data_IF_226234407724
#
_entry.id   IF_226234407724
#
_cell.length_a   1.000
_cell.length_b   1.000
_cell.length_c   1.000
_cell.angle_alpha   90.00
_cell.angle_beta   90.00
_cell.angle_gamma   90.00
#
_symmetry.space_group_name_H-M   'P 1'
#
loop_
_entity.id
_entity.type
_entity.pdbx_description
1 polymer ?
#
# COMPACT_ATOMS: atom_id res chain seq x y z
N UNK A 1 1.95 -34.95 17.48
CA UNK A 1 0.82 -34.54 17.93
C UNK A 1 -0.01 -33.59 17.04
N UNK A 2 -1.42 -33.23 16.35
CA UNK A 2 -2.04 -33.18 15.93
C UNK A 2 -1.83 -31.38 16.21
N UNK A 3 -1.32 -30.44 15.46
CA UNK A 3 -1.75 -28.87 16.33
C UNK A 3 -2.78 -28.35 16.86
N UNK A 4 -3.08 -27.82 17.58
CA UNK A 4 -4.42 -27.63 18.15
C UNK A 4 -4.89 -26.14 17.33
N UNK A 5 -5.91 -26.12 17.13
CA UNK A 5 -6.43 -25.16 16.14
C UNK A 5 -6.27 -23.65 17.01
N UNK A 6 -5.33 -22.39 16.99
CA UNK A 6 -5.64 -21.57 17.52
C UNK A 6 -6.84 -20.08 17.22
N UNK A 7 -7.49 -19.53 18.62
CA UNK A 7 -8.25 -18.51 18.36
C UNK A 7 -7.48 -17.51 18.03
N UNK A 8 -8.19 -16.63 16.94
CA UNK A 8 -7.27 -15.76 16.39
C UNK A 8 -7.78 -14.42 16.49
N UNK A 9 -7.81 -12.98 16.96
CA UNK A 9 -8.60 -11.71 16.68
C UNK A 9 -7.70 -11.59 15.60
N UNK A 10 -8.89 -10.88 14.21
CA UNK A 10 -7.94 -10.00 13.35
C UNK A 10 -8.26 -8.48 13.45
N UNK A 11 -6.69 -7.65 13.53
CA UNK A 11 -7.40 -6.26 13.12
C UNK A 11 -7.07 -5.94 11.73
N UNK A 12 -7.86 -5.80 10.62
CA UNK A 12 -7.54 -5.00 9.38
C UNK A 12 -8.83 -4.43 9.15
N UNK A 13 -8.36 -3.52 8.29
CA UNK A 13 -9.38 -2.53 7.58
C UNK A 13 -9.57 -2.42 5.86
N UNK A 14 -8.10 -2.35 4.79
CA UNK A 14 -8.43 -2.09 3.52
C UNK A 14 -8.51 -3.54 2.29
N UNK A 15 -8.75 -3.82 1.58
CA UNK A 15 -8.76 -4.26 0.19
C UNK A 15 -7.03 -5.63 0.75
N UNK A 16 -5.69 -4.73 0.85
CA UNK A 16 -4.83 -5.65 1.90
C UNK A 16 -4.63 -6.44 2.72
N UNK A 17 -5.80 -6.34 3.41
CA UNK A 17 -5.70 -7.11 4.68
C UNK A 17 -6.99 -8.46 4.49
N UNK A 18 -7.44 -7.98 3.15
CA UNK A 18 -8.45 -9.19 3.03
C UNK A 18 -7.86 -11.07 2.44
N UNK A 19 -6.85 -10.82 1.91
CA UNK A 19 -6.56 -12.04 1.22
C UNK A 19 -6.12 -12.87 2.45
N UNK A 20 -5.12 -12.03 3.71
CA UNK A 20 -5.20 -12.93 4.63
C UNK A 20 -5.99 -13.17 5.35
N UNK A 21 -6.98 -12.71 5.90
CA UNK A 21 -8.17 -13.15 6.80
C UNK A 21 -9.25 -13.82 6.27
N UNK A 22 -9.29 -13.77 4.18
CA UNK A 22 -9.79 -15.17 4.25
C UNK A 22 -8.80 -16.61 4.03
N UNK A 23 -7.64 -16.37 4.07
CA UNK A 23 -6.62 -17.85 4.28
C UNK A 23 -7.00 -18.16 5.89
N UNK A 24 -6.60 -17.41 6.87
CA UNK A 24 -7.15 -17.53 8.05
C UNK A 24 -8.46 -18.50 8.01
N UNK A 25 -9.55 -17.59 7.18
CA UNK A 25 -11.02 -18.13 7.22
C UNK A 25 -10.74 -19.65 6.96
N UNK A 26 -10.41 -19.87 5.92
CA UNK A 26 -10.56 -21.31 5.04
C UNK A 26 -9.18 -21.95 6.02
N UNK A 27 -8.43 -21.88 6.87
CA UNK A 27 -7.53 -22.67 7.35
C UNK A 27 -8.34 -23.24 9.10
N UNK A 28 -7.33 -24.25 9.60
CA UNK A 28 -8.18 -24.70 10.71
C UNK A 28 -8.62 -23.96 11.95
N UNK A 29 -7.71 -22.67 11.78
CA UNK A 29 -7.83 -21.92 13.15
C UNK A 29 -9.16 -21.10 12.70
N UNK A 30 -9.41 -20.86 14.04
CA UNK A 30 -10.95 -20.07 14.25
C UNK A 30 -10.55 -18.25 14.67
N UNK A 31 -11.07 -17.91 13.81
CA UNK A 31 -11.15 -16.45 13.82
C UNK A 31 -11.96 -15.92 14.62
N UNK A 32 -12.14 -15.64 15.93
CA UNK A 32 -13.07 -15.30 17.06
C UNK A 32 -13.75 -14.23 16.27
N UNK A 33 -13.30 -12.65 16.17
CA UNK A 33 -14.00 -11.62 15.92
C UNK A 33 -12.84 -10.99 14.51
N UNK A 34 -13.72 -10.07 14.16
CA UNK A 34 -12.85 -9.03 13.30
C UNK A 34 -12.57 -7.89 13.79
N UNK A 35 -11.61 -6.82 14.31
CA UNK A 35 -11.13 -5.84 14.42
C UNK A 35 -11.13 -5.36 13.71
N UNK A 36 -12.11 -3.75 12.80
CA UNK A 36 -11.99 -2.90 11.64
C UNK A 36 -12.27 -1.67 12.24
N UNK A 37 -11.55 -0.82 11.23
CA UNK A 37 -12.08 0.91 11.50
C UNK A 37 -13.89 1.32 11.32
N UNK A 38 -14.22 2.31 12.06
CA UNK A 38 -15.67 2.15 11.79
C UNK A 38 -16.17 2.78 10.00
N UNK A 39 -16.81 2.39 9.58
CA UNK A 39 -17.42 2.63 8.53
C UNK A 39 -17.41 4.50 7.89
N UNK A 40 -16.63 4.75 6.77
CA UNK A 40 -16.75 5.95 6.11
C UNK A 40 -17.38 6.19 5.31
N UNK A 41 -17.91 7.52 4.73
CA UNK A 41 -17.89 7.86 3.51
C UNK A 41 -16.77 7.30 2.56
N UNK A 42 -16.97 6.98 1.43
CA UNK A 42 -15.99 6.64 0.41
C UNK A 42 -16.35 6.67 -1.02
N UNK A 43 -15.47 7.06 -1.97
CA UNK A 43 -15.82 6.82 -3.25
C UNK A 43 -16.63 8.10 -3.50
N UNK A 44 -17.16 8.30 -5.14
CA UNK A 44 -17.79 9.09 -5.40
C UNK A 44 -18.96 9.22 -5.13
N UNK A 45 -19.62 10.31 -4.84
CA UNK A 45 -20.98 10.47 -3.44
C UNK A 45 -21.00 10.27 -2.30
N UNK A 46 -19.68 9.87 -2.05
CA UNK A 46 -19.62 9.78 -0.30
C UNK A 46 -20.47 8.86 0.90
N UNK A 47 -20.65 7.47 -0.15
CA UNK A 47 -21.54 6.08 0.55
C UNK A 47 -20.95 5.60 1.59
N UNK A 48 -21.71 5.78 2.31
CA UNK A 48 -21.26 4.91 3.90
C UNK A 48 -21.10 3.23 3.32
N UNK A 49 -20.29 2.54 3.26
CA UNK A 49 -20.15 1.46 3.04
C UNK A 49 -19.57 0.61 4.11
N UNK A 50 -19.40 -0.73 4.51
CA UNK A 50 -18.90 -1.69 5.17
C UNK A 50 -17.17 -1.07 4.46
N UNK A 51 -16.43 -1.31 5.40
CA UNK A 51 -15.01 -1.90 5.34
C UNK A 51 -15.13 -3.17 4.29
N UNK A 52 -13.25 -3.33 3.47
CA UNK A 52 -13.70 -4.38 2.61
C UNK A 52 -13.51 -5.47 3.84
N UNK A 53 -12.64 -5.57 4.67
CA UNK A 53 -12.68 -7.05 5.37
C UNK A 53 -13.87 -7.15 6.38
N UNK A 54 -14.78 -6.10 6.71
CA UNK A 54 -15.97 -6.24 7.44
C UNK A 54 -16.88 -6.78 6.40
N UNK A 55 -16.76 -6.52 5.36
CA UNK A 55 -17.84 -7.32 4.28
C UNK A 55 -17.41 -8.70 3.96
N UNK A 56 -16.34 -9.58 4.13
CA UNK A 56 -15.73 -10.61 4.14
C UNK A 56 -16.27 -11.80 5.32
N UNK A 57 -15.96 -10.88 6.82
CA UNK A 57 -16.36 -10.90 8.02
C UNK A 57 -17.80 -11.47 8.05
N UNK A 58 -18.97 -10.41 7.59
CA UNK A 58 -20.14 -10.63 7.41
C UNK A 58 -20.55 -11.85 7.09
N UNK A 59 -20.00 -12.12 5.73
CA UNK A 59 -20.31 -13.51 5.12
C UNK A 59 -19.82 -14.77 5.51
N UNK A 60 -18.87 -14.58 6.29
CA UNK A 60 -18.44 -15.82 7.17
C UNK A 60 -18.88 -15.44 8.88
N UNK A 61 -19.81 -14.73 8.87
CA UNK A 61 -20.50 -14.78 10.14
C UNK A 61 -19.79 -14.77 11.40
N UNK A 62 -18.45 -13.89 11.08
CA UNK A 62 -17.61 -13.97 12.44
C UNK A 62 -18.13 -12.46 12.80
N UNK A 63 -17.79 -12.71 14.10
CA UNK A 63 -18.15 -11.12 15.11
C UNK A 63 -17.43 -9.83 14.60
N UNK A 64 -17.56 -8.78 14.42
CA UNK A 64 -17.29 -7.34 14.24
C UNK A 64 -17.30 -6.21 15.28
N UNK A 65 -16.13 -5.80 15.41
CA UNK A 65 -15.79 -5.09 16.28
C UNK A 65 -15.05 -3.55 15.62
N UNK A 66 -15.70 -2.25 15.89
CA UNK A 66 -15.43 -1.04 15.42
C UNK A 66 -15.53 -0.09 16.32
N UNK A 67 -14.25 -0.40 16.89
CA UNK A 67 -14.13 0.88 18.04
C UNK A 67 -13.48 1.72 18.07
N UNK A 68 -13.86 3.19 18.10
CA UNK A 68 -14.28 4.75 18.02
C UNK A 68 -13.09 4.69 19.38
N UNK A 69 -12.47 4.49 20.11
CA UNK A 69 -10.99 4.63 21.28
C UNK A 69 -10.42 2.73 21.42
N UNK A 70 -9.08 3.03 21.53
CA UNK A 70 -8.54 1.59 21.21
C UNK A 70 -7.89 1.55 22.90
N UNK A 71 -7.96 2.77 23.68
CA UNK A 71 -7.99 2.89 25.35
C UNK A 71 -9.06 2.93 25.85
N UNK A 72 -10.04 2.40 25.31
CA UNK A 72 -11.01 2.25 25.94
C UNK A 72 -11.49 0.65 26.62
N UNK A 73 -11.43 1.09 27.92
CA UNK A 73 -11.33 -0.44 29.20
C UNK A 73 -12.14 -1.09 28.99
N UNK A 74 -13.43 -1.13 28.43
CA UNK A 74 -14.62 -1.78 27.71
C UNK A 74 -14.26 -2.63 26.71
N UNK A 75 -13.01 -1.53 25.47
CA UNK A 75 -12.98 -2.66 24.62
C UNK A 75 -12.14 -3.30 24.98
N UNK A 76 -10.85 -3.43 25.80
CA UNK A 76 -9.91 -4.41 26.34
C UNK A 76 -10.57 -5.56 26.87
N UNK A 77 -11.93 -5.12 27.72
CA UNK A 77 -12.74 -6.22 28.50
C UNK A 77 -13.30 -7.69 27.53
N UNK A 78 -13.71 -6.76 26.51
CA UNK A 78 -14.28 -7.22 24.94
C UNK A 78 -13.46 -8.08 24.61
N UNK A 79 -12.09 -7.73 24.18
CA UNK A 79 -10.75 -8.15 23.93
C UNK A 79 -10.80 -9.67 24.47
N UNK A 80 -10.56 -9.37 26.10
CA UNK A 80 -10.08 -10.44 26.99
C UNK A 80 -10.87 -11.26 26.64
N UNK A 81 -12.55 -11.19 26.71
CA UNK A 81 -13.31 -11.91 26.72
C UNK A 81 -13.66 -13.03 25.57
N UNK A 82 -12.63 -12.66 24.35
CA UNK A 82 -12.96 -13.94 22.97
C UNK A 82 -11.58 -14.78 23.20
N UNK A 83 -11.56 -14.49 24.49
CA UNK A 83 -9.39 -15.66 24.72
C UNK A 83 -9.36 -16.02 23.56
N UNK A 84 -8.61 -15.12 23.17
CA UNK A 84 -8.02 -15.36 21.48
C UNK A 84 -6.68 -15.97 22.08
N UNK A 85 -5.97 -16.90 20.95
CA UNK A 85 -4.78 -17.31 21.44
C UNK A 85 -3.53 -16.30 20.93
N UNK A 86 -3.91 -15.87 19.87
CA UNK A 86 -3.12 -14.72 18.60
C UNK A 86 -3.91 -13.81 18.52
N UNK A 87 -3.31 -13.13 18.42
CA UNK A 87 -3.64 -11.32 17.58
C UNK A 87 -3.17 -11.19 15.57
N UNK A 88 -3.76 -10.64 15.33
CA UNK A 88 -2.69 -10.74 13.71
C UNK A 88 -3.48 -9.04 13.63
N UNK A 89 -2.33 -8.71 13.12
CA UNK A 89 -2.60 -6.90 12.24
C UNK A 89 -2.05 -7.19 11.47
N UNK A 90 -3.08 -6.58 10.25
CA UNK A 90 -2.93 -6.40 8.71
C UNK A 90 -3.39 -4.90 8.51
N UNK A 91 -2.50 -4.28 7.85
CA UNK A 91 -3.04 -2.58 7.47
C UNK A 91 -4.03 -1.57 8.54
N UNK A 92 -4.41 -2.69 9.78
CA UNK A 92 -5.39 -1.77 10.58
C UNK A 92 -5.56 -0.45 10.69
N UNK A 93 -4.28 0.56 10.46
CA UNK A 93 -4.35 1.88 10.24
C UNK A 93 -4.37 2.65 11.87
N UNK A 94 -4.20 2.30 12.74
CA UNK A 94 -3.94 2.50 14.14
C UNK A 94 -2.68 1.62 15.30
N UNK A 95 -2.12 2.37 15.78
CA UNK A 95 -1.17 2.14 16.38
C UNK A 95 -1.83 1.23 17.63
N UNK A 96 -1.83 0.14 17.92
CA UNK A 96 -2.53 -0.65 19.15
C UNK A 96 -1.83 -0.41 20.67
N UNK A 97 -2.40 0.01 21.39
CA UNK A 97 -2.03 0.19 23.00
C UNK A 97 -0.76 -1.13 23.15
N UNK A 98 -0.12 -0.97 24.01
CA UNK A 98 0.37 -1.54 24.59
C UNK A 98 -0.56 -2.93 25.27
N UNK A 99 -1.56 -2.26 26.09
CA UNK A 99 -2.61 -3.18 27.29
C UNK A 99 -3.03 -4.35 26.27
N UNK A 100 -3.25 -3.98 24.80
CA UNK A 100 -4.58 -4.72 23.99
C UNK A 100 -3.21 -5.99 23.59
N UNK A 101 -2.04 -5.48 23.15
CA UNK A 101 -0.34 -6.54 22.85
C UNK A 101 -0.37 -7.59 23.97
N UNK A 102 -0.85 -7.38 24.74
CA UNK A 102 -0.27 -8.92 25.87
C UNK A 102 -1.83 -9.52 26.13
N UNK A 103 -3.02 -8.60 25.84
CA UNK A 103 -3.75 -9.81 26.00
C UNK A 103 -3.75 -11.31 25.21
N UNK A 104 -3.63 -11.45 24.40
CA UNK A 104 -3.43 -13.02 23.29
C UNK A 104 -2.44 -13.12 24.19
N UNK A 105 -2.63 -14.71 24.27
CA UNK A 105 -1.43 -15.02 24.59
C UNK A 105 -0.06 -15.70 24.46
N UNK A 106 -0.01 -15.78 23.14
CA UNK A 106 0.77 -15.69 21.81
C UNK A 106 1.68 -14.33 21.66
N UNK A 107 0.65 -13.21 22.22
CA UNK A 107 0.95 -11.65 21.79
C UNK A 107 0.27 -12.04 20.17
N UNK A 108 1.03 -10.47 19.42
CA UNK A 108 0.23 -10.22 18.63
C UNK A 108 1.46 -10.31 17.06
N UNK A 109 1.17 -10.47 16.11
CA UNK A 109 1.84 -10.70 14.77
C UNK A 109 1.03 -9.33 13.85
N UNK A 110 2.50 -8.91 12.92
CA UNK A 110 1.70 -7.93 12.20
C UNK A 110 2.00 -8.58 10.65
N UNK A 111 1.61 -8.46 9.59
CA UNK A 111 1.71 -8.61 8.05
C UNK A 111 1.84 -6.92 7.63
N UNK A 112 3.11 -6.96 7.52
CA UNK A 112 3.73 -5.77 6.96
C UNK A 112 4.09 -5.65 5.71
N UNK A 113 3.97 -4.77 5.07
CA UNK A 113 4.30 -4.54 3.08
C UNK A 113 5.34 -4.56 3.01
N UNK A 114 6.80 -4.57 3.48
CA UNK A 114 8.31 -4.12 2.70
C UNK A 114 8.63 -5.69 3.31
N UNK A 115 10.05 -5.58 2.94
CA UNK A 115 11.12 -6.63 3.84
C UNK A 115 11.84 -5.49 4.63
N UNK A 116 11.49 -6.18 5.79
CA UNK A 116 11.77 -5.44 7.42
C UNK A 116 13.51 -6.03 7.47
N UNK A 117 14.05 -4.82 7.88
CA UNK A 117 14.15 -3.44 8.52
C UNK A 117 13.75 -2.17 7.66
N UNK A 118 14.05 -2.79 6.42
CA UNK A 118 13.65 -1.37 5.41
C UNK A 118 12.21 -1.26 5.20
N UNK A 119 11.73 0.37 5.45
CA UNK A 119 10.76 0.67 5.17
C UNK A 119 9.65 0.30 6.43
N UNK A 120 10.09 0.66 7.39
CA UNK A 120 9.05 0.41 8.51
C UNK A 120 7.76 1.66 8.27
N UNK A 121 6.67 1.70 8.79
CA UNK A 121 5.78 2.65 9.07
C UNK A 121 4.65 2.79 7.68
N UNK A 122 4.14 3.74 7.32
CA UNK A 122 2.37 3.77 7.04
C UNK A 122 2.38 3.91 5.45
N UNK A 123 3.72 3.84 4.65
CA UNK A 123 3.27 3.38 3.30
C UNK A 123 4.57 2.57 2.79
N UNK A 124 4.92 1.25 2.79
CA UNK A 124 6.32 1.09 2.63
C UNK A 124 6.32 0.45 1.39
N UNK A 125 5.20 -0.12 0.67
CA UNK A 125 4.56 -0.37 -0.98
C UNK A 125 5.24 0.97 -1.64
N UNK A 126 4.38 2.02 -1.66
CA UNK A 126 4.51 3.42 -1.90
C UNK A 126 6.06 3.61 -2.28
N UNK A 127 6.51 4.08 -0.81
CA UNK A 127 7.80 4.44 -0.97
C UNK A 127 8.94 3.51 -1.79
N UNK A 128 8.69 2.02 -1.57
CA UNK A 128 9.55 1.27 -2.16
C UNK A 128 9.46 1.67 -4.08
N UNK A 129 8.37 1.68 -4.44
CA UNK A 129 7.89 1.94 -5.81
C UNK A 129 8.66 3.34 -6.01
N UNK A 130 8.29 4.60 -5.51
CA UNK A 130 9.27 5.71 -5.46
C UNK A 130 10.25 5.86 -5.45
N UNK A 131 11.10 4.98 -4.60
CA UNK A 131 12.78 5.03 -4.94
C UNK A 131 13.06 4.18 -5.90
N UNK A 132 11.84 3.57 -6.59
CA UNK A 132 12.81 2.76 -7.64
C UNK A 132 13.20 1.54 -7.23
N UNK A 133 12.85 0.65 -6.24
CA UNK A 133 13.71 -0.66 -6.00
C UNK A 133 12.92 -1.72 -6.90
N UNK A 134 13.82 -2.95 -6.89
CA UNK A 134 13.68 -3.74 -8.06
C UNK A 134 12.84 -4.60 -7.44
N UNK A 135 12.65 -4.95 -5.84
CA UNK A 135 12.22 -6.26 -5.08
C UNK A 135 11.76 -5.02 -4.09
N UNK A 136 10.72 -6.09 -3.13
CA UNK A 136 9.80 -5.60 -2.28
C UNK A 136 9.61 -6.85 -1.27
N UNK A 137 8.26 -7.48 -0.80
CA UNK A 137 8.00 -8.35 0.16
C UNK A 137 7.05 -8.05 1.23
N UNK A 138 7.06 -9.40 1.90
CA UNK A 138 5.69 -9.62 2.93
C UNK A 138 7.23 -9.63 3.92
N UNK A 139 6.65 -8.97 5.30
CA UNK A 139 7.34 -9.66 6.31
C UNK A 139 6.11 -9.93 7.85
N UNK A 140 6.41 -10.94 8.22
CA UNK A 140 5.43 -11.28 9.20
C UNK A 140 6.03 -11.04 10.36
N UNK A 141 5.91 -10.13 11.02
CA UNK A 141 6.69 -10.01 12.72
C UNK A 141 5.71 -9.69 14.10
N UNK A 142 6.24 -10.10 15.15
CA UNK A 142 6.00 -9.53 16.28
C UNK A 142 5.55 -8.05 16.14
N UNK A 143 4.20 -7.57 17.07
CA UNK A 143 4.23 -6.55 17.12
C UNK A 143 4.25 -6.05 18.75
N UNK A 144 5.44 -4.91 18.67
CA UNK A 144 5.93 -4.52 19.95
C UNK A 144 5.59 -2.84 20.26
N UNK A 145 5.91 -2.10 21.27
CA UNK A 145 5.93 -0.80 21.14
C UNK A 145 6.00 0.12 20.04
N UNK A 146 7.35 -0.09 19.72
CA UNK A 146 8.18 0.83 18.59
C UNK A 146 7.77 -0.24 17.56
N UNK A 147 7.46 0.86 16.72
CA UNK A 147 6.55 1.01 15.05
C UNK A 147 7.62 -0.21 14.34
N UNK A 148 6.70 -1.11 14.44
CA UNK A 148 7.28 -2.03 12.98
C UNK A 148 8.69 -2.85 13.09
N UNK A 149 9.27 -2.91 13.89
CA UNK A 149 10.51 -2.91 14.76
C UNK A 149 10.66 -4.49 15.75
N UNK A 150 9.38 -4.96 15.86
CA UNK A 150 9.65 -6.00 16.41
C UNK A 150 10.51 -7.08 15.86
N UNK A 151 10.81 -8.36 15.80
CA UNK A 151 11.66 -10.14 15.74
C UNK A 151 10.83 -9.89 14.48
N UNK A 152 11.51 -10.75 13.35
CA UNK A 152 10.59 -11.33 11.87
C UNK A 152 10.36 -13.16 12.34
N UNK A 153 9.04 -13.26 11.65
CA UNK A 153 9.20 -14.64 11.84
C UNK A 153 8.94 -15.58 10.33
N UNK A 154 8.92 -14.47 9.32
CA UNK A 154 9.23 -15.00 8.18
C UNK A 154 8.72 -13.63 7.00
N UNK A 155 9.32 -14.04 6.11
CA UNK A 155 9.52 -13.01 4.82
C UNK A 155 9.04 -13.58 3.34
N UNK A 156 8.79 -12.91 2.42
CA UNK A 156 8.31 -13.54 0.98
C UNK A 156 8.72 -12.61 0.17
N UNK A 157 9.71 -12.35 -0.84
CA UNK A 157 10.09 -11.77 -1.57
C UNK A 157 9.57 -11.91 -2.64
N UNK A 158 9.17 -10.63 -3.54
CA UNK A 158 9.02 -10.22 -5.18
C UNK A 158 9.56 -9.12 -5.55
N UNK A 159 9.68 -9.36 -7.10
CA UNK A 159 10.14 -8.32 -8.10
C UNK A 159 9.14 -7.10 -8.08
N UNK A 160 9.75 -5.74 -8.39
CA UNK A 160 8.82 -4.84 -8.99
C UNK A 160 8.96 -4.56 -10.43
N UNK A 161 8.19 -5.04 -11.10
CA UNK A 161 8.53 -4.71 -12.42
C UNK A 161 8.97 -2.86 -12.90
N UNK A 162 8.98 -2.65 -13.90
CA UNK A 162 9.21 -1.72 -14.21
C UNK A 162 8.16 -1.09 -14.76
N UNK A 163 6.99 -1.12 -14.93
CA UNK A 163 6.10 -0.45 -15.31
C UNK A 163 4.93 -0.71 -13.90
N UNK A 164 5.11 -1.57 -13.24
CA UNK A 164 4.17 -1.71 -12.30
C UNK A 164 3.53 -0.63 -10.75
N UNK A 165 2.69 -0.37 -10.94
CA UNK A 165 2.11 0.67 -9.87
C UNK A 165 1.76 0.13 -8.65
N UNK A 166 2.09 1.23 -7.53
CA UNK A 166 1.93 0.46 -6.46
C UNK A 166 0.53 0.10 -6.10
N UNK A 167 -0.51 0.23 -6.71
CA UNK A 167 -1.47 -0.59 -6.38
C UNK A 167 -1.13 -2.04 -7.30
N UNK A 168 -0.71 -2.33 -7.97
CA UNK A 168 -0.59 -3.80 -8.70
C UNK A 168 0.31 -4.65 -8.19
N UNK A 169 1.30 -3.77 -7.11
CA UNK A 169 2.00 -4.35 -6.14
C UNK A 169 1.40 -4.51 -5.09
N UNK A 170 0.81 -3.67 -4.35
CA UNK A 170 -0.02 -4.14 -2.96
C UNK A 170 -1.23 -5.26 -2.98
N UNK A 171 -1.35 -4.74 -4.25
CA UNK A 171 -2.80 -6.63 -4.50
C UNK A 171 -1.50 -7.45 -4.38
N UNK A 172 -0.76 -7.55 -5.28
CA UNK A 172 0.16 -9.14 -5.41
C UNK A 172 1.04 -9.31 -3.98
N UNK A 173 1.41 -8.25 -3.14
CA UNK A 173 1.56 -8.34 -1.83
C UNK A 173 0.46 -9.48 -0.80
N UNK A 174 -0.67 -8.75 -0.90
CA UNK A 174 -1.58 -9.05 -0.21
C UNK A 174 -2.02 -10.36 -0.35
N UNK A 175 -1.87 -11.17 -1.98
CA UNK A 175 -2.06 -12.36 -2.08
C UNK A 175 -0.93 -13.05 -1.59
N UNK A 176 0.17 -12.61 -1.73
CA UNK A 176 1.59 -13.24 -1.20
C UNK A 176 1.48 -13.74 0.56
N UNK A 177 0.94 -12.26 1.38
CA UNK A 177 0.95 -12.41 2.45
C UNK A 177 -0.40 -14.09 2.79
N UNK A 178 -1.67 -14.21 2.01
CA UNK A 178 -2.09 -15.18 2.74
C UNK A 178 -1.68 -16.24 3.33
N UNK A 179 -0.76 -17.05 1.83
CA UNK A 179 -0.16 -18.12 2.28
C UNK A 179 1.21 -18.03 3.53
N UNK A 180 1.81 -16.76 3.52
CA UNK A 180 2.95 -17.09 4.60
C UNK A 180 2.50 -16.43 6.22
N UNK A 181 1.26 -15.72 6.29
CA UNK A 181 0.60 -15.76 7.68
C UNK A 181 -0.21 -17.41 8.29
N UNK A 182 -0.90 -17.60 7.26
CA UNK A 182 -1.16 -19.15 7.57
C UNK A 182 0.26 -20.14 8.22
N UNK A 183 1.02 -20.26 7.17
CA UNK A 183 2.37 -21.03 7.37
C UNK A 183 2.90 -20.63 9.01
N UNK A 184 2.88 -19.32 9.77
CA UNK A 184 3.69 -18.60 10.58
C UNK A 184 2.79 -19.13 11.52
N UNK A 185 1.08 -18.87 11.62
CA UNK A 185 -0.16 -19.31 12.35
C UNK A 185 0.70 -20.74 12.82
N UNK A 186 0.47 -21.77 11.84
CA UNK A 186 0.85 -23.20 11.81
C UNK A 186 2.00 -23.68 12.76
N UNK A 187 2.66 -23.06 12.40
CA UNK A 187 4.08 -22.85 13.71
C UNK A 187 4.08 -22.64 14.98
N UNK A 188 3.55 -21.40 14.71
CA UNK A 188 2.80 -20.94 16.22
C UNK A 188 1.79 -22.16 17.22
N UNK A 189 1.13 -22.58 16.18
CA UNK A 189 0.09 -23.33 16.85
C UNK A 189 1.05 -24.82 17.54
N UNK A 190 2.02 -24.97 16.75
CA UNK A 190 3.05 -26.31 16.71
C UNK A 190 3.67 -26.53 18.17
N UNK A 191 4.20 -25.27 18.56
CA UNK A 191 4.74 -24.07 19.53
C UNK A 191 5.99 -23.03 19.30
N UNK A 192 7.11 -23.02 20.11
CA UNK A 192 7.87 -21.68 19.96
C UNK A 192 8.25 -21.87 18.57
N UNK A 193 8.69 -20.53 16.97
CA UNK A 193 9.40 -20.36 16.57
C UNK A 193 9.92 -19.33 16.86
N UNK A 194 11.29 -20.04 15.49
CA UNK A 194 12.68 -19.16 15.34
C UNK A 194 11.94 -17.52 15.61
N UNK A 195 13.00 -16.62 16.05
CA UNK A 195 12.19 -15.26 15.81
C UNK A 195 14.01 -14.55 15.40
N UNK A 196 13.56 -13.90 14.45
CA UNK A 196 15.05 -13.00 13.75
C UNK A 196 14.52 -11.53 14.65
N UNK A 197 15.47 -10.62 14.77
CA UNK A 197 15.47 -9.71 15.31
C UNK A 197 16.34 -8.97 14.51
N UNK A 198 15.65 -7.76 13.94
CA UNK A 198 15.67 -6.81 12.98
C UNK A 198 17.03 -5.78 13.24
N UNK A 199 18.29 -5.72 12.34
CA UNK A 199 19.36 -5.10 12.28
C UNK A 199 19.10 -3.27 12.36
N UNK A 200 18.45 -2.62 13.35
CA UNK A 200 18.29 -0.81 13.34
C UNK A 200 19.24 -0.01 13.11
N UNK A 201 20.44 -0.64 12.14
CA UNK A 201 21.38 0.25 11.44
C UNK A 201 20.90 0.17 10.26
N UNK A 202 20.43 -1.01 9.55
CA UNK A 202 19.79 -1.09 8.38
C UNK A 202 18.32 -0.54 7.93
N UNK A 203 17.42 -0.14 9.31
CA UNK A 203 16.10 -0.12 9.76
C UNK A 203 16.01 1.86 8.18
N UNK A 204 15.02 1.64 7.79
CA UNK A 204 14.49 2.97 6.80
C UNK A 204 13.04 3.14 7.22
N UNK A 205 12.72 4.27 6.54
CA UNK A 205 10.94 4.87 7.10
C UNK A 205 10.43 4.99 5.72
N UNK A 206 9.47 4.59 5.54
CA UNK A 206 8.24 4.94 4.81
C UNK A 206 6.95 6.01 5.43
N UNK A 207 7.34 7.06 5.37
CA UNK A 207 6.38 8.15 5.88
C UNK A 207 4.83 7.97 5.14
N UNK A 208 4.07 8.34 5.71
CA UNK A 208 2.51 8.55 4.68
C UNK A 208 2.80 9.26 3.79
N UNK A 209 1.99 9.50 2.87
CA UNK A 209 2.18 9.71 1.30
C UNK A 209 1.37 11.24 1.89
N UNK A 210 1.55 12.76 1.45
CA UNK A 210 0.93 13.74 1.66
C UNK A 210 0.33 14.56 0.30
N UNK A 211 -0.40 15.16 0.05
CA UNK A 211 -1.65 15.78 -1.27
C UNK A 211 -0.18 16.80 -1.81
N UNK A 212 0.83 16.98 -0.87
CA UNK A 212 1.92 18.11 -1.54
C UNK A 212 2.89 17.24 -1.90
N UNK A 213 2.66 16.27 -2.53
CA UNK A 213 3.95 15.47 -2.98
C UNK A 213 3.18 15.17 -4.32
N UNK A 214 2.10 15.56 -4.91
CA UNK A 214 1.15 14.77 -6.44
C UNK A 214 2.22 15.81 -7.82
N UNK A 215 2.79 16.93 -7.08
CA UNK A 215 3.15 17.91 -8.10
C UNK A 215 4.50 17.12 -8.90
N UNK A 216 4.67 17.55 -10.34
CA UNK A 216 5.62 16.49 -10.78
C UNK A 216 6.43 17.99 -10.87
N UNK A 217 8.26 17.36 -10.27
CA UNK A 217 8.88 18.62 -10.60
C UNK A 217 9.61 17.47 -11.74
N UNK A 218 9.36 18.40 -13.29
CA UNK A 218 9.94 18.23 -14.87
C UNK A 218 11.60 17.82 -14.34
N UNK A 219 12.23 19.28 -13.39
CA UNK A 219 13.74 19.02 -13.14
C UNK A 219 14.09 17.84 -12.79
N UNK A 220 13.37 16.81 -12.25
CA UNK A 220 13.79 15.38 -11.91
C UNK A 220 14.34 14.53 -12.63
N UNK A 221 15.33 13.71 -12.96
CA UNK A 221 15.54 12.81 -13.71
C UNK A 221 13.89 11.91 -14.27
N UNK A 222 13.97 11.51 -15.68
CA UNK A 222 13.04 10.73 -15.90
C UNK A 222 12.99 9.03 -15.11
N UNK A 223 13.30 8.51 -14.69
CA UNK A 223 13.68 7.50 -14.03
C UNK A 223 12.53 7.91 -12.66
N UNK A 224 12.77 9.17 -12.07
CA UNK A 224 12.39 9.15 -10.80
C UNK A 224 10.84 9.92 -10.87
N UNK A 225 10.55 10.54 -11.81
CA UNK A 225 9.46 10.96 -12.78
C UNK A 225 8.02 10.00 -12.59
N UNK A 226 9.09 9.32 -13.00
CA UNK A 226 8.21 7.03 -13.88
C UNK A 226 7.96 6.98 -12.33
N UNK A 227 8.91 6.88 -11.61
CA UNK A 227 8.61 5.91 -10.24
C UNK A 227 8.14 6.86 -9.20
N UNK A 228 7.89 8.11 -9.44
CA UNK A 228 6.42 8.90 -8.61
C UNK A 228 5.25 9.13 -9.20
N UNK A 229 5.16 8.86 -10.83
CA UNK A 229 3.81 8.68 -11.39
C UNK A 229 3.31 7.23 -10.89
N UNK A 230 3.99 5.80 -11.07
CA UNK A 230 3.80 4.46 -10.64
C UNK A 230 3.55 4.58 -9.26
N UNK A 231 4.03 5.36 -8.32
CA UNK A 231 4.11 4.62 -6.92
C UNK A 231 3.10 5.55 -5.74
N UNK A 232 2.52 6.92 -6.48
CA UNK A 232 1.62 7.92 -5.94
C UNK A 232 0.20 7.55 -6.27
N UNK A 233 0.22 5.86 -7.05
CA UNK A 233 -1.09 5.54 -7.08
C UNK A 233 -1.88 5.10 -5.37
N UNK A 234 -3.05 4.80 -5.99
CA UNK A 234 -4.22 5.65 -6.16
C UNK A 234 -4.11 6.92 -5.59
N UNK A 235 -3.48 7.35 -4.93
CA UNK A 235 -3.06 8.82 -4.35
C UNK A 235 -2.34 9.29 -3.50
N UNK A 236 -2.03 10.43 -3.58
CA UNK A 236 -2.29 11.34 -3.84
C UNK A 236 -2.43 11.66 -5.70
N UNK A 237 -1.90 10.69 -6.37
CA UNK A 237 -1.78 10.99 -7.74
C UNK A 237 -0.70 11.70 -7.96
N UNK A 238 0.24 11.24 -9.17
CA UNK A 238 0.81 12.86 -10.08
C UNK A 238 0.16 13.51 -10.74
N UNK A 239 0.60 14.72 -10.42
CA UNK A 239 -0.06 15.67 -11.23
C UNK A 239 0.95 17.15 -12.04
N UNK A 240 0.32 16.98 -12.89
CA UNK A 240 1.15 18.93 -14.04
C UNK A 240 -0.07 19.60 -14.28
N UNK A 241 0.67 20.99 -14.69
CA UNK A 241 -0.36 22.06 -15.34
C UNK A 241 -0.11 22.32 -16.65
N UNK A 242 -0.69 22.47 -17.42
CA UNK A 242 -0.86 23.16 -18.95
C UNK A 242 -1.54 23.80 -19.21
N UNK A 243 -0.79 24.86 -19.33
CA UNK A 243 -1.52 26.40 -19.50
C UNK A 243 -2.18 26.53 -18.16
N UNK A 244 -1.69 26.29 -16.82
CA UNK A 244 -2.66 26.94 -15.70
C UNK A 244 -3.39 25.83 -15.42
N UNK A 245 -3.92 24.62 -16.29
CA UNK A 245 -5.10 23.94 -16.23
C UNK A 245 -4.31 22.54 -15.56
N UNK A 246 -5.07 22.38 -14.47
CA UNK A 246 -4.71 20.72 -13.76
C UNK A 246 -4.71 19.33 -14.91
N UNK A 247 -3.72 18.61 -14.83
CA UNK A 247 -4.36 16.98 -15.10
C UNK A 247 -3.18 16.33 -14.03
N UNK A 248 -3.89 14.90 -14.13
CA UNK A 248 -3.25 13.83 -13.81
C UNK A 248 -2.74 12.99 -14.51
N UNK A 249 -1.60 12.21 -14.31
CA UNK A 249 -0.49 11.61 -15.04
C UNK A 249 -1.15 10.19 -14.47
N UNK A 250 -1.38 9.19 -14.98
CA UNK A 250 -2.08 8.10 -14.38
C UNK A 250 -0.44 6.77 -15.02
N UNK A 251 -0.38 6.56 -16.58
CA UNK A 251 1.47 6.23 -16.71
C UNK A 251 1.88 6.90 -17.78
N UNK A 252 3.12 6.54 -17.71
CA UNK A 252 4.05 6.93 -18.22
C UNK A 252 4.81 5.68 -18.56
N UNK A 253 6.28 5.78 -19.73
CA UNK A 253 6.72 4.71 -20.02
C UNK A 253 8.40 5.64 -20.30
N UNK A 254 9.65 4.93 -19.68
CA UNK A 254 11.06 5.67 -20.39
C UNK A 254 11.33 5.19 -21.35
N UNK A 255 12.03 5.90 -21.92
CA UNK A 255 12.91 6.25 -23.58
C UNK A 255 13.83 5.95 -23.34
N UNK A 256 14.66 5.29 -24.26
CA UNK A 256 16.20 5.83 -24.70
C UNK A 256 16.23 7.29 -25.76
N UNK A 257 15.19 8.00 -26.01
CA UNK A 257 15.55 9.31 -26.43
C UNK A 257 15.66 10.66 -25.71
N UNK A 258 16.76 11.33 -26.51
CA UNK A 258 17.17 12.46 -25.72
C UNK A 258 16.67 13.71 -26.28
N UNK A 259 16.73 14.49 -25.78
CA UNK A 259 16.43 15.99 -26.35
C UNK A 259 17.10 17.13 -25.47
N UNK A 260 17.62 17.83 -26.01
CA UNK A 260 18.48 19.28 -25.55
C UNK A 260 17.00 20.32 -24.86
N UNK A 261 16.10 19.84 -25.29
CA UNK A 261 14.63 21.07 -25.12
C UNK A 261 14.33 21.51 -23.25
N UNK A 262 14.53 22.08 -22.51
CA UNK A 262 14.60 22.71 -21.31
C UNK A 262 13.26 21.05 -20.38
N UNK A 263 13.78 21.04 -19.54
CA UNK A 263 13.00 20.33 -18.69
C UNK A 263 11.27 20.39 -18.46
N UNK A 264 10.56 19.78 -18.68
CA UNK A 264 9.10 19.61 -18.64
C UNK A 264 8.54 20.36 -20.39
N UNK A 265 9.52 20.20 -21.29
CA UNK A 265 9.03 20.63 -22.39
C UNK A 265 8.55 19.58 -23.42
N UNK A 266 7.56 19.83 -24.17
CA UNK A 266 6.39 18.92 -24.96
C UNK A 266 7.39 18.86 -25.95
N UNK A 267 7.88 17.20 -26.51
CA UNK A 267 8.68 17.74 -27.59
C UNK A 267 7.98 16.64 -28.52
N UNK A 268 6.99 16.27 -28.53
CA UNK A 268 6.01 15.14 -29.42
C UNK A 268 5.16 15.28 -28.86
N UNK A 269 3.68 15.68 -29.56
CA UNK A 269 2.48 15.58 -29.32
C UNK A 269 1.69 15.09 -30.80
N UNK A 270 1.20 13.74 -31.05
CA UNK A 270 0.62 13.65 -32.18
C UNK A 270 0.00 12.41 -31.94
N UNK A 271 -1.07 11.56 -32.63
CA UNK A 271 -1.43 10.97 -32.47
C UNK A 271 -1.48 10.34 -30.99
N UNK A 272 -0.78 9.05 -31.15
CA UNK A 272 -0.74 8.32 -29.79
C UNK A 272 0.33 8.89 -28.93
N UNK A 273 1.35 9.86 -29.04
CA UNK A 273 2.70 10.49 -28.83
C UNK A 273 2.05 11.33 -28.23
N UNK A 274 2.70 11.09 -26.69
CA UNK A 274 2.95 12.97 -26.38
C UNK A 274 4.00 12.71 -24.88
N UNK A 275 5.32 12.73 -25.33
CA UNK A 275 6.20 12.95 -24.99
C UNK A 275 7.08 14.16 -24.64
N UNK A 276 7.51 14.02 -23.10
CA UNK A 276 8.39 15.10 -22.11
C UNK A 276 9.64 15.47 -22.05
N UNK A 277 10.37 16.28 -21.99
CA UNK A 277 11.98 15.99 -21.12
C UNK A 277 11.99 16.09 -20.22
N UNK A 278 12.52 15.47 -19.30
CA UNK A 278 12.86 15.23 -18.06
C UNK A 278 14.18 16.45 -17.80
N UNK A 279 15.06 16.34 -16.46
CA UNK A 279 15.79 16.88 -16.20
C UNK A 279 17.05 16.23 -16.54
N UNK A 280 17.26 15.24 -16.24
CA UNK A 280 18.69 14.32 -17.31
C UNK A 280 18.12 14.07 -18.88
N UNK A 281 17.45 15.13 -19.70
CA UNK A 281 17.50 15.01 -21.05
C UNK A 281 16.83 13.92 -21.74
N UNK A 282 16.60 12.87 -20.98
CA UNK A 282 15.78 11.79 -21.05
C UNK A 282 14.35 12.37 -22.00
N UNK A 283 13.63 11.40 -22.88
CA UNK A 283 12.34 11.73 -23.12
C UNK A 283 11.41 10.80 -22.07
N UNK A 284 10.25 11.06 -21.12
CA UNK A 284 9.18 10.36 -21.06
C UNK A 284 7.81 10.66 -21.41
N UNK A 285 7.96 9.41 -22.11
CA UNK A 285 6.33 9.02 -22.88
C UNK A 285 5.52 9.31 -21.91
N UNK A 286 4.21 9.65 -22.01
CA UNK A 286 2.97 10.14 -20.96
C UNK A 286 1.86 9.28 -22.16
N UNK A 287 1.81 8.16 -21.02
CA UNK A 287 0.37 7.07 -22.04
C UNK A 287 -0.85 7.44 -21.93
N UNK A 288 -1.06 7.83 -20.13
CA UNK A 288 -2.49 8.10 -19.62
C UNK A 288 -2.62 9.40 -18.92
N UNK A 289 -3.65 10.14 -19.13
CA UNK A 289 -3.88 11.60 -18.67
C UNK A 289 -5.32 11.60 -18.07
N UNK A 290 -5.47 12.48 -17.16
CA UNK A 290 -6.42 12.93 -16.69
C UNK A 290 -6.88 14.55 -16.12
N UNK A 291 -7.40 15.21 -17.38
CA UNK A 291 -7.73 16.38 -17.39
C UNK A 291 -8.90 16.54 -16.01
N UNK A 292 -8.40 17.55 -15.03
CA UNK A 292 -9.18 17.96 -14.34
C UNK A 292 -10.97 17.81 -14.77
N UNK A 293 -11.86 16.99 -13.86
CA UNK A 293 -13.50 16.74 -14.22
C UNK A 293 -13.16 16.31 -15.16
N UNK A 294 -12.63 15.61 -15.83
CA UNK A 294 -12.84 13.96 -16.68
C UNK A 294 -12.38 12.99 -16.44
N UNK A 295 -12.57 12.24 -16.78
CA UNK A 295 -12.34 10.40 -16.82
C UNK A 295 -10.22 10.76 -17.23
N UNK A 296 -9.77 9.74 -17.14
CA UNK A 296 -8.66 8.60 -17.13
C UNK A 296 -8.91 8.43 -19.03
N UNK A 297 -7.89 8.80 -19.64
CA UNK A 297 -7.80 8.54 -20.90
C UNK A 297 -6.54 8.69 -21.54
N UNK A 298 -6.22 7.58 -22.76
CA UNK A 298 -4.96 7.76 -23.53
C UNK A 298 -4.68 8.79 -23.81
N UNK A 299 -2.92 9.13 -24.52
CA UNK A 299 -2.75 10.36 -24.97
C UNK A 299 -3.26 10.42 -26.36
N UNK A 300 -3.71 9.49 -26.87
CA UNK A 300 -4.20 9.14 -27.92
C UNK A 300 -5.92 10.18 -28.06
N UNK A 301 -6.76 9.86 -27.23
CA UNK A 301 -8.00 10.42 -26.96
C UNK A 301 -7.79 11.81 -26.77
N UNK A 302 -6.71 12.20 -25.73
CA UNK A 302 -6.46 13.65 -25.39
C UNK A 302 -5.90 14.50 -26.29
N UNK A 303 -5.11 13.68 -27.32
CA UNK A 303 -4.45 14.26 -28.50
C UNK A 303 -5.66 14.85 -29.55
N UNK A 304 -6.71 13.79 -29.63
CA UNK A 304 -7.92 13.95 -30.34
C UNK A 304 -8.61 15.50 -29.96
N UNK A 305 -9.17 15.29 -28.69
CA UNK A 305 -9.44 16.51 -28.03
C UNK A 305 -9.42 17.57 -28.11
N UNK A 306 -7.90 17.97 -28.15
CA UNK A 306 -6.60 19.19 -27.59
C UNK A 306 -6.22 18.93 -28.37
N UNK A 307 -6.07 20.49 -29.11
CA UNK A 307 -4.42 19.98 -30.23
C UNK A 307 -3.50 20.74 -28.89
N UNK A 308 -2.28 20.38 -28.78
CA UNK A 308 -1.31 19.79 -27.86
C UNK A 308 0.13 20.49 -28.91
N UNK A 309 0.90 21.60 -29.26
CA UNK A 309 1.90 21.47 -29.78
C UNK A 309 3.60 21.41 -29.41
N UNK A 310 4.41 20.55 -29.83
CA UNK A 310 5.21 20.52 -29.47
C UNK A 310 6.14 22.56 -28.84
N UNK A 311 6.65 22.39 -27.72
CA UNK A 311 7.11 23.45 -27.26
C UNK A 311 6.49 23.99 -25.78
N UNK A 312 5.22 23.37 -25.75
CA UNK A 312 4.49 23.48 -24.52
C UNK A 312 5.03 23.40 -23.89
N UNK A 313 5.09 23.48 -22.21
CA UNK A 313 5.90 23.71 -21.07
C UNK A 313 4.48 22.96 -19.94
N UNK A 314 4.63 21.38 -19.35
CA UNK A 314 4.67 21.39 -18.30
C UNK A 314 4.60 22.18 -17.08
N UNK A 315 4.15 21.68 -16.06
CA UNK A 315 4.10 22.38 -14.49
C UNK A 315 4.42 23.54 -14.09
N UNK A 316 4.65 24.61 -15.39
CA UNK A 316 4.52 26.04 -15.03
C UNK A 316 2.94 26.51 -15.08
N UNK A 317 2.65 27.95 -13.92
CA UNK A 317 1.45 28.38 -13.54
C UNK A 317 0.76 28.94 -14.94
#
# INVERSE_FOLDING_TARGET
MVARPLRVVYFGTPAFAVPALQALLASPHQVVALVSQPDRPSGRGQHVGPTPTKQIALEANVPILQPLKLRDEAFGATISSLNADLGVVAAYGRILPDALLKIPRLGMINVHGSLLPRYRGAAPVHRAVIAGEEMTGITIMRVVAQLDAGPMLATATRSIGPDETSVEIEQALAEISAGTLVDVVDRLAEGPVMETPQDDALATYAPKLEKTESSIDWALPARDIHNRVRGLQPWPMASTTIHGTRFLIHRTRLTDQVNDAAAGTVVEAGGDVLSVVAGDRKVLRVLMIQPEGRRAMTAREFLSGRKLEPGVWLGRP
#
